data_IF_098982169855
#
_entry.id   IF_098982169855
#
_cell.length_a   1.000
_cell.length_b   1.000
_cell.length_c   1.000
_cell.angle_alpha   90.00
_cell.angle_beta   90.00
_cell.angle_gamma   90.00
#
_symmetry.space_group_name_H-M   'P 1'
#
loop_
_entity.id
_entity.type
_entity.pdbx_description
1 polymer ?
#
# COMPACT_ATOMS: atom_id res chain seq x y z
N UNK A 1 14.57 -7.00 24.31
CA UNK A 1 14.32 -7.86 23.76
C UNK A 1 13.80 -7.61 22.51
N UNK A 2 14.56 -7.78 21.26
CA UNK A 2 14.90 -7.15 20.06
C UNK A 2 14.04 -7.92 19.15
N UNK A 3 12.89 -7.72 18.36
CA UNK A 3 12.01 -7.94 17.16
C UNK A 3 12.52 -8.14 16.28
N UNK A 4 13.59 -9.11 16.05
CA UNK A 4 14.73 -9.22 15.31
C UNK A 4 13.88 -10.41 13.96
N UNK A 5 13.48 -10.17 12.97
CA UNK A 5 13.38 -11.04 11.78
C UNK A 5 12.07 -11.09 11.40
N UNK A 6 11.40 -10.19 11.60
CA UNK A 6 10.02 -10.56 10.23
C UNK A 6 10.50 -10.66 8.93
N UNK A 7 10.28 -12.09 8.39
CA UNK A 7 10.58 -12.13 7.14
C UNK A 7 9.84 -12.11 6.19
N UNK A 8 10.33 -12.34 4.82
CA UNK A 8 9.76 -12.00 3.62
C UNK A 8 7.82 -12.89 3.64
N UNK A 9 8.38 -13.62 4.23
CA UNK A 9 7.48 -15.20 4.57
C UNK A 9 6.52 -15.14 5.78
N UNK A 10 6.36 -13.36 6.62
CA UNK A 10 6.20 -13.54 7.66
C UNK A 10 4.54 -13.18 7.40
N UNK A 11 3.42 -13.85 8.16
CA UNK A 11 2.21 -13.56 8.32
C UNK A 11 1.67 -11.90 7.89
N UNK A 12 2.90 -11.04 8.22
CA UNK A 12 2.10 -9.52 8.00
C UNK A 12 2.23 -9.65 6.16
N UNK A 13 2.98 -10.33 5.52
CA UNK A 13 2.84 -10.04 4.37
C UNK A 13 1.36 -10.63 3.55
N UNK A 14 0.60 -10.97 4.22
CA UNK A 14 -1.13 -11.42 4.06
C UNK A 14 -2.05 -10.87 4.56
N UNK A 15 -1.87 -9.81 4.95
CA UNK A 15 -2.67 -8.86 5.54
C UNK A 15 -3.40 -7.88 4.19
N UNK A 16 -4.82 -8.14 4.09
CA UNK A 16 -5.21 -6.92 2.57
C UNK A 16 -5.19 -5.76 2.89
N UNK A 17 -4.98 -4.93 1.90
CA UNK A 17 -4.68 -3.77 1.45
C UNK A 17 -5.82 -2.62 2.31
N UNK A 18 -6.92 -3.62 2.66
CA UNK A 18 -8.36 -3.10 3.01
C UNK A 18 -8.58 -2.61 4.58
N UNK A 19 -7.93 -4.20 4.72
CA UNK A 19 -7.37 -4.18 6.77
C UNK A 19 -6.21 -3.03 7.51
N UNK A 20 -5.79 -3.07 6.53
CA UNK A 20 -4.11 -2.44 6.83
C UNK A 20 -4.89 -0.54 6.33
N UNK A 21 -5.33 -0.16 6.00
CA UNK A 21 -6.17 0.92 5.59
C UNK A 21 -6.96 1.33 6.40
N UNK A 22 -8.11 0.45 6.73
CA UNK A 22 -8.72 0.58 8.05
C UNK A 22 -8.30 0.75 9.39
N UNK A 23 -7.25 -0.19 9.81
CA UNK A 23 -6.19 0.14 10.91
C UNK A 23 -5.64 1.17 10.88
N UNK A 24 -5.18 2.16 9.92
CA UNK A 24 -4.20 3.14 10.14
C UNK A 24 -5.19 3.98 10.08
N UNK A 25 -6.62 4.03 9.72
CA UNK A 25 -7.50 5.18 9.98
C UNK A 25 -7.94 5.35 11.51
N UNK A 26 -8.23 3.97 11.87
CA UNK A 26 -9.21 4.01 13.55
C UNK A 26 -7.52 4.40 14.16
N UNK A 27 -6.52 3.82 13.72
CA UNK A 27 -5.41 4.36 14.73
C UNK A 27 -4.81 6.00 14.78
N UNK A 28 -4.90 6.32 13.64
CA UNK A 28 -4.24 7.79 13.37
C UNK A 28 -5.08 8.47 13.12
N UNK A 29 -6.89 8.33 12.95
CA UNK A 29 -7.61 9.30 12.64
C UNK A 29 -7.37 10.45 11.67
N UNK A 30 -7.13 9.05 10.35
CA UNK A 30 -7.22 9.93 9.52
C UNK A 30 -7.92 9.13 8.48
N UNK A 31 -8.11 10.13 7.24
CA UNK A 31 -8.89 9.38 5.82
C UNK A 31 -8.41 8.97 4.80
N UNK A 32 -7.49 7.99 4.89
CA UNK A 32 -6.30 7.19 3.90
C UNK A 32 -7.31 6.13 3.14
N UNK A 33 -7.42 6.90 1.87
CA UNK A 33 -8.24 5.72 0.83
C UNK A 33 -7.32 4.77 0.10
N UNK A 34 -5.81 5.55 -0.05
CA UNK A 34 -5.14 4.85 -1.11
C UNK A 34 -3.60 4.45 -0.35
N UNK A 35 -2.96 3.92 -0.73
CA UNK A 35 -1.65 3.12 0.17
C UNK A 35 -0.93 4.19 -0.17
N UNK A 36 -0.68 4.65 -1.52
CA UNK A 36 0.60 5.93 -2.19
C UNK A 36 0.13 6.94 -1.48
N UNK A 37 -0.76 7.38 -0.71
CA UNK A 37 -1.42 8.50 0.01
C UNK A 37 0.05 8.81 1.54
N UNK A 38 0.49 6.68 1.60
CA UNK A 38 1.29 7.00 2.68
C UNK A 38 2.88 7.51 2.34
N UNK A 39 3.43 7.18 1.07
CA UNK A 39 4.42 7.68 0.61
C UNK A 39 4.96 9.57 1.20
N UNK A 40 4.40 9.85 2.00
CA UNK A 40 5.16 11.09 2.38
C UNK A 40 6.37 10.64 3.86
N UNK A 41 5.69 10.04 4.08
CA UNK A 41 6.69 9.42 5.22
C UNK A 41 5.52 9.96 6.91
N UNK A 42 5.24 10.79 6.95
CA UNK A 42 4.63 11.14 8.00
C UNK A 42 3.78 10.40 8.79
N UNK A 43 2.67 9.41 8.04
CA UNK A 43 2.20 8.77 8.69
C UNK A 43 3.30 7.46 9.17
N UNK A 44 4.23 6.51 8.80
CA UNK A 44 5.19 5.91 9.47
C UNK A 44 5.87 6.37 10.47
N UNK A 45 6.15 8.21 10.53
CA UNK A 45 6.62 8.75 11.80
C UNK A 45 5.73 8.65 12.95
N UNK A 46 4.22 8.76 12.35
CA UNK A 46 3.26 8.48 13.85
C UNK A 46 3.24 7.74 14.57
N UNK A 47 3.07 6.33 13.44
CA UNK A 47 2.83 5.28 13.52
C UNK A 47 4.23 4.26 15.04
N UNK A 48 5.68 4.89 14.29
CA UNK A 48 6.37 5.11 15.61
C UNK A 48 6.38 5.95 16.58
N UNK A 49 5.70 6.74 16.57
CA UNK A 49 5.24 7.71 17.67
C UNK A 49 4.31 6.96 18.83
N UNK A 50 3.72 5.71 18.04
CA UNK A 50 3.04 5.27 18.98
C UNK A 50 2.82 4.14 19.70
N UNK A 51 3.66 3.46 18.69
CA UNK A 51 4.89 2.31 19.76
C UNK A 51 5.87 3.04 20.73
N UNK A 52 6.42 3.87 20.43
CA UNK A 52 7.97 4.58 21.30
C UNK A 52 7.23 5.75 21.07
N UNK A 53 6.15 6.88 22.33
CA UNK A 53 6.24 8.05 22.27
C UNK A 53 7.28 8.73 22.71
N UNK A 54 7.76 10.08 22.20
CA UNK A 54 8.62 10.77 22.61
C UNK A 54 10.07 10.79 21.61
N UNK A 55 10.19 9.40 21.09
CA UNK A 55 11.63 9.37 20.11
C UNK A 55 11.31 10.23 18.95
N UNK A 56 9.86 10.07 18.35
CA UNK A 56 9.72 10.83 17.14
C UNK A 56 9.54 12.71 17.51
N UNK A 57 10.30 13.31 16.87
CA UNK A 57 10.48 14.87 17.10
C UNK A 57 8.98 15.02 16.33
N UNK A 58 7.70 14.69 16.17
CA UNK A 58 6.52 15.31 15.66
C UNK A 58 6.33 16.88 15.25
N UNK A 59 6.87 17.75 15.93
CA UNK A 59 6.89 18.72 15.88
C UNK A 59 7.60 19.59 14.31
N UNK A 60 8.64 18.46 13.91
CA UNK A 60 9.62 18.88 13.00
C UNK A 60 8.61 17.82 11.21
N UNK A 61 7.77 17.00 11.50
CA UNK A 61 6.93 16.19 10.75
C UNK A 61 6.17 17.24 10.05
N UNK A 62 6.37 17.40 8.35
CA UNK A 62 5.79 18.17 7.18
C UNK A 62 4.91 16.95 7.03
N UNK A 63 3.20 17.29 7.35
CA UNK A 63 2.08 16.61 7.38
C UNK A 63 1.79 17.16 5.87
N UNK A 64 2.38 18.35 5.57
CA UNK A 64 1.62 19.16 4.18
C UNK A 64 2.33 18.97 3.19
N UNK A 65 3.36 17.74 3.02
CA UNK A 65 4.42 17.84 2.00
C UNK A 65 3.67 17.12 0.78
N UNK A 66 4.14 18.40 -0.12
CA UNK A 66 3.35 17.70 -1.52
C UNK A 66 4.21 17.56 -2.69
N UNK A 67 5.64 17.71 -2.33
CA UNK A 67 6.43 17.11 -3.48
C UNK A 67 7.78 16.47 -2.67
N UNK A 68 8.29 15.42 -3.30
CA UNK A 68 9.49 14.64 -3.15
C UNK A 68 9.87 14.90 -2.44
N UNK A 69 11.07 16.13 -2.45
CA UNK A 69 11.65 16.38 -1.78
C UNK A 69 11.57 17.35 -0.67
N UNK A 70 10.39 16.87 0.00
CA UNK A 70 9.68 17.58 1.21
C UNK A 70 9.69 16.06 2.20
N UNK A 71 9.24 14.76 1.50
CA UNK A 71 9.09 13.81 1.52
C UNK A 71 10.74 13.52 2.56
N UNK A 72 11.55 13.38 1.58
CA UNK A 72 12.81 12.84 2.39
C UNK A 72 13.05 13.85 4.02
N UNK A 73 12.59 15.12 3.80
CA UNK A 73 12.62 15.42 5.30
C UNK A 73 12.21 14.57 6.60
N UNK A 74 10.65 14.62 5.92
CA UNK A 74 9.84 13.19 6.93
C UNK A 74 11.01 11.69 7.36
N UNK A 75 11.14 11.10 5.89
CA UNK A 75 12.09 10.01 6.40
C UNK A 75 13.32 10.24 6.58
N UNK A 76 13.92 10.87 7.33
CA UNK A 76 14.93 11.14 7.68
C UNK A 76 14.72 11.22 9.14
N UNK A 77 13.83 12.11 9.59
CA UNK A 77 12.77 11.78 10.91
C UNK A 77 13.03 10.31 11.49
N UNK A 78 11.63 9.55 10.70
CA UNK A 78 11.97 8.64 10.21
C UNK A 78 13.03 7.45 11.09
N UNK A 79 13.98 7.57 9.80
CA UNK A 79 15.31 6.39 9.93
C UNK A 79 16.09 7.35 11.19
N UNK A 80 16.14 8.28 12.07
CA UNK A 80 16.66 8.51 13.46
C UNK A 80 15.37 8.24 14.66
N UNK A 81 14.77 7.81 14.46
CA UNK A 81 13.67 7.07 15.02
C UNK A 81 13.89 5.57 15.36
N UNK A 82 14.17 5.42 14.23
CA UNK A 82 14.21 3.60 13.69
C UNK A 82 16.11 3.31 14.48
N UNK A 83 16.98 4.46 14.19
CA UNK A 83 18.34 4.13 14.82
C UNK A 83 18.11 4.25 16.63
N UNK A 84 17.27 5.32 17.23
CA UNK A 84 16.91 5.14 18.16
C UNK A 84 16.27 3.89 19.74
N UNK A 85 15.32 3.58 18.35
CA UNK A 85 14.96 2.69 19.22
C UNK A 85 15.43 1.40 18.47
N UNK A 86 16.71 1.11 17.77
CA UNK A 86 17.55 -0.23 17.76
C UNK A 86 16.44 -1.22 16.58
N UNK A 87 15.93 -0.37 15.64
CA UNK A 87 15.17 -1.06 14.31
C UNK A 87 16.04 -0.91 12.93
N UNK A 88 16.40 -2.40 13.11
CA UNK A 88 17.17 -2.96 11.88
C UNK A 88 16.60 -2.71 10.73
N UNK A 89 15.44 -2.57 10.74
CA UNK A 89 14.59 -3.07 9.05
C UNK A 89 15.64 -2.12 8.39
N UNK A 90 15.97 -2.23 7.41
CA UNK A 90 16.60 -1.21 6.24
C UNK A 90 15.30 -0.41 5.32
N UNK A 91 15.44 0.83 5.31
CA UNK A 91 14.42 1.62 4.73
C UNK A 91 14.56 2.09 3.35
N UNK A 92 14.50 2.18 2.32
CA UNK A 92 14.85 2.89 1.28
C UNK A 92 13.73 4.21 1.01
N UNK A 93 14.35 5.19 1.30
CA UNK A 93 13.42 6.32 1.23
C UNK A 93 12.81 6.32 -0.11
N UNK A 94 13.93 6.57 -1.12
CA UNK A 94 13.96 6.66 -2.40
C UNK A 94 12.78 5.80 -3.39
N UNK A 95 12.56 4.80 -2.86
CA UNK A 95 11.26 4.12 -3.45
C UNK A 95 10.46 4.50 -3.03
N UNK A 96 9.94 4.82 -1.68
CA UNK A 96 8.68 4.82 -1.02
C UNK A 96 8.33 5.94 -1.62
N UNK A 97 8.90 7.15 -1.65
CA UNK A 97 8.98 8.42 -1.90
C UNK A 97 8.06 8.73 -3.62
N UNK A 98 8.63 7.35 -4.37
CA UNK A 98 8.03 7.35 -5.71
C UNK A 98 6.55 7.73 -4.89
N UNK A 99 5.80 6.75 -4.79
CA UNK A 99 4.27 6.70 -4.26
C UNK A 99 4.22 5.46 -4.98
N UNK A 100 4.89 4.39 -5.24
CA UNK A 100 4.97 3.28 -5.60
C UNK A 100 3.88 2.29 -4.89
N UNK A 101 3.03 1.70 -5.45
CA UNK A 101 2.09 1.14 -4.86
C UNK A 101 2.33 -0.25 -4.08
N UNK A 102 3.51 -0.72 -4.49
CA UNK A 102 3.85 -2.31 -3.94
C UNK A 102 5.02 -1.88 -3.04
N UNK A 103 5.75 -0.68 -3.10
CA UNK A 103 6.77 -0.51 -2.13
C UNK A 103 6.73 0.13 -0.84
N UNK A 104 5.12 1.15 -1.06
CA UNK A 104 4.77 1.34 0.14
C UNK A 104 3.80 0.22 0.54
N UNK A 105 2.69 -0.25 0.31
CA UNK A 105 2.01 -1.97 0.48
C UNK A 105 3.21 -2.69 1.51
N UNK A 106 4.07 -3.14 1.07
CA UNK A 106 5.53 -3.67 2.03
C UNK A 106 5.85 -2.87 3.05
N UNK A 107 5.81 -2.09 3.53
CA UNK A 107 6.32 -1.28 4.52
C UNK A 107 4.79 -0.64 5.14
N UNK A 108 3.54 -1.16 5.02
CA UNK A 108 2.46 -0.60 5.39
C UNK A 108 2.34 -1.81 6.17
N UNK A 109 2.66 -3.17 5.60
CA UNK A 109 2.45 -4.62 6.04
C UNK A 109 3.36 -5.30 7.32
N UNK A 110 4.39 -4.28 6.82
CA UNK A 110 6.05 -4.83 7.71
C UNK A 110 5.39 -3.77 9.45
N UNK A 111 5.44 -2.59 8.57
CA UNK A 111 5.03 -1.62 10.05
C UNK A 111 3.95 -1.87 10.93
N UNK A 112 3.04 -2.49 10.21
CA UNK A 112 1.70 -2.81 11.16
C UNK A 112 1.91 -4.33 11.63
N UNK A 113 2.71 -5.48 11.56
CA UNK A 113 3.28 -6.27 12.08
C UNK A 113 4.18 -5.71 13.42
N UNK A 114 4.60 -5.02 12.67
CA UNK A 114 5.39 -4.22 13.77
C UNK A 114 4.88 -4.09 14.78
N UNK A 115 4.24 -2.73 14.81
CA UNK A 115 3.10 -2.08 15.58
C UNK A 115 2.48 -3.30 16.57
N UNK A 116 2.08 -4.43 15.81
CA UNK A 116 1.62 -5.26 16.82
C UNK A 116 2.02 -6.02 17.53
N UNK A 117 3.17 -6.55 17.32
CA UNK A 117 4.42 -6.97 18.35
C UNK A 117 4.40 -5.82 19.56
N UNK A 118 4.87 -4.95 19.34
CA UNK A 118 5.60 -3.92 19.69
C UNK A 118 4.90 -2.52 20.53
N UNK A 119 3.47 -2.77 20.29
CA UNK A 119 2.62 -1.70 20.64
C UNK A 119 2.04 -2.16 22.68
N UNK A 120 2.12 -1.18 23.03
CA UNK A 120 1.91 -1.51 24.64
C UNK A 120 0.17 -1.65 25.01
N UNK A 121 -0.29 -1.52 24.26
CA UNK A 121 -1.81 -1.05 24.47
C UNK A 121 -2.04 0.11 24.89
N UNK A 122 -1.31 1.20 24.94
CA UNK A 122 -1.97 2.64 25.52
C UNK A 122 -2.58 3.48 25.07
N UNK A 123 -3.67 4.03 25.06
CA UNK A 123 -4.08 4.83 24.51
C UNK A 123 -3.42 6.12 23.80
N UNK A 124 -3.54 6.30 22.42
CA UNK A 124 -2.66 6.96 21.69
C UNK A 124 -3.60 8.17 21.17
N UNK A 125 -3.57 9.58 21.61
CA UNK A 125 -4.05 11.01 20.87
C UNK A 125 -3.27 11.20 19.88
N UNK A 126 -3.73 10.50 18.53
CA UNK A 126 -3.19 10.60 17.49
C UNK A 126 -3.46 12.20 16.93
N UNK A 127 -4.59 12.98 17.27
CA UNK A 127 -4.83 14.38 16.80
C UNK A 127 -4.43 15.22 17.67
N UNK A 128 -3.68 15.16 19.31
CA UNK A 128 -3.09 15.62 19.80
C UNK A 128 -2.15 15.93 19.15
N UNK A 129 -1.61 14.74 19.25
CA UNK A 129 0.24 14.75 18.75
C UNK A 129 0.37 15.52 17.40
N UNK A 130 -0.68 15.20 16.28
CA UNK A 130 -1.04 16.09 15.53
C UNK A 130 -0.62 17.91 15.24
N UNK A 131 -0.94 18.47 17.08
CA UNK A 131 -1.81 19.44 16.91
C UNK A 131 -2.45 19.82 16.48
N UNK A 132 -3.87 18.79 15.88
CA UNK A 132 -4.48 19.06 14.72
C UNK A 132 -4.12 19.21 13.17
N UNK A 133 -2.89 19.03 13.08
CA UNK A 133 -2.73 19.09 11.57
C UNK A 133 -3.08 17.94 10.56
N UNK A 134 -3.72 18.04 9.42
CA UNK A 134 -4.20 17.86 8.39
C UNK A 134 -2.93 16.78 7.53
N UNK A 135 -3.36 15.53 7.51
CA UNK A 135 -2.49 14.82 6.42
C UNK A 135 -3.09 15.31 4.83
N UNK A 136 -1.52 16.08 4.05
CA UNK A 136 -1.56 15.68 2.58
C UNK A 136 -1.91 14.68 1.83
N UNK A 137 -3.17 14.43 1.17
CA UNK A 137 -3.70 13.30 0.70
C UNK A 137 -2.80 13.34 -0.89
N UNK A 138 -2.18 12.63 -1.31
CA UNK A 138 -2.16 12.52 -2.71
C UNK A 138 -3.04 11.95 -3.22
N UNK A 139 -2.73 13.12 -4.38
CA UNK A 139 -3.60 12.90 -5.82
C UNK A 139 -5.41 13.19 -5.64
N UNK A 140 -5.57 14.14 -4.30
CA UNK A 140 -6.80 14.99 -4.07
C UNK A 140 -7.06 15.89 -4.61
N UNK A 141 -8.07 16.52 -5.47
CA UNK A 141 -8.04 17.93 -5.52
C UNK A 141 -8.27 18.66 -4.32
N UNK A 142 -7.36 19.66 -3.89
CA UNK A 142 -7.54 20.59 -2.92
C UNK A 142 -6.21 20.04 -1.60
N UNK A 143 -6.20 18.60 -2.01
CA UNK A 143 -4.67 18.20 -0.71
C UNK A 143 -5.48 17.77 0.30
N UNK A 144 -6.04 18.26 0.92
CA UNK A 144 -6.68 18.21 2.36
C UNK A 144 -7.47 16.94 3.13
N UNK A 145 -6.96 16.04 3.64
CA UNK A 145 -7.75 15.12 4.22
C UNK A 145 -8.79 15.70 5.24
N UNK A 146 -10.06 15.02 4.51
CA UNK A 146 -11.00 15.92 6.08
C UNK A 146 -11.34 14.75 7.00
N UNK A 147 -10.92 16.18 7.82
CA UNK A 147 -10.56 15.40 9.35
C UNK A 147 -12.16 15.01 9.38
N UNK A 148 -12.61 14.05 10.64
CA UNK A 148 -13.64 13.18 11.04
C UNK A 148 -14.43 14.09 11.50
N UNK A 149 -15.94 13.68 10.77
CA UNK A 149 -17.37 14.86 11.26
C UNK A 149 -17.50 15.12 12.56
N UNK A 150 -16.87 16.27 12.47
CA UNK A 150 -17.41 17.10 14.16
C UNK A 150 -19.07 17.02 14.57
N UNK A 151 -19.08 15.93 14.83
CA UNK A 151 -20.39 15.77 15.94
C UNK A 151 -20.64 17.32 16.18
N UNK A 152 -21.81 18.08 16.09
CA UNK A 152 -21.91 19.50 16.65
C UNK A 152 -23.06 19.01 17.75
N UNK A 153 -22.62 18.92 18.69
CA UNK A 153 -23.02 19.16 20.04
C UNK A 153 -23.88 20.13 19.91
N UNK A 154 -25.39 20.34 19.69
CA UNK A 154 -25.89 21.38 19.75
C UNK A 154 -26.71 21.79 21.11
N UNK A 155 -25.81 22.99 21.77
CA UNK A 155 -26.29 23.30 23.58
C UNK A 155 -27.19 24.31 22.83
N UNK A 156 -28.37 23.87 23.15
CA UNK A 156 -29.61 25.40 23.31
C UNK A 156 -29.11 26.34 24.21
N UNK A 157 -29.20 27.31 24.04
CA UNK A 157 -29.27 28.68 24.44
C UNK A 157 -30.92 28.90 24.81
N UNK A 158 -31.34 29.27 26.23
CA UNK A 158 -32.41 29.67 26.45
C UNK A 158 -32.23 30.99 26.47
N UNK A 159 -34.03 31.43 26.18
CA UNK A 159 -34.22 32.42 26.30
C UNK A 159 -34.51 33.49 27.01
N UNK A 160 -33.75 35.06 26.68
CA UNK A 160 -34.88 36.27 27.73
C UNK A 160 -35.26 37.33 26.88
N UNK A 161 -36.37 37.93 27.20
CA UNK A 161 -36.77 38.92 26.26
C UNK A 161 -36.76 39.74 27.54
N UNK A 162 -37.77 41.29 27.70
CA UNK A 162 -37.22 42.76 26.89
C UNK A 162 -37.63 43.70 27.41
N UNK A 163 -37.13 44.79 27.39
CA UNK A 163 -37.65 46.36 27.09
C UNK A 163 -36.77 47.64 26.33
N UNK A 164 -37.98 48.10 25.48
CA UNK A 164 -39.00 48.99 25.78
C UNK A 164 -38.09 50.60 24.99
N UNK A 165 -38.95 51.28 24.23
CA UNK A 165 -39.00 52.33 23.91
C UNK A 165 -37.64 52.69 22.61
N UNK A 166 -38.63 53.41 21.82
CA UNK A 166 -38.86 54.62 21.31
C UNK A 166 -38.14 55.51 20.47
N UNK A 167 -37.78 56.30 19.23
CA UNK A 167 -39.27 57.24 18.76
C UNK A 167 -38.85 57.11 17.14
N UNK A 168 -39.36 57.77 16.49
CA UNK A 168 -39.67 59.02 15.44
C UNK A 168 -39.15 58.54 13.85
N UNK A 169 -39.92 58.48 13.03
CA UNK A 169 -39.94 58.94 11.55
C UNK A 169 -38.71 59.10 10.57
N UNK A 170 -39.53 58.89 9.44
CA UNK A 170 -39.01 59.65 8.33
C UNK A 170 -38.36 58.98 7.27
N UNK A 171 -38.10 58.59 6.27
CA UNK A 171 -37.99 59.08 4.85
C UNK A 171 -37.64 57.71 3.58
N UNK A 172 -38.03 56.92 2.92
CA UNK A 172 -38.16 56.76 1.56
C UNK A 172 -36.93 56.06 1.12
N UNK A 173 -37.13 54.84 0.31
CA UNK A 173 -36.33 54.73 -0.83
C UNK A 173 -35.12 53.50 0.20
N UNK A 174 -35.43 52.23 -0.72
CA UNK A 174 -35.07 51.02 -1.18
C UNK A 174 -35.27 49.88 -1.28
N UNK A 175 -35.43 49.22 -2.37
CA UNK A 175 -36.04 48.29 -3.11
C UNK A 175 -35.10 47.17 -2.81
N UNK A 176 -34.81 46.62 -2.00
CA UNK A 176 -33.97 45.34 -2.08
C UNK A 176 -34.79 44.31 -2.34
N UNK A 177 -34.52 43.65 -3.22
CA UNK A 177 -35.16 42.62 -3.91
C UNK A 177 -34.16 41.45 -3.38
N UNK A 178 -35.13 40.65 -3.25
CA UNK A 178 -34.36 39.16 -2.68
C UNK A 178 -34.13 38.48 -3.92
N UNK A 179 -32.52 38.56 -3.93
CA UNK A 179 -32.05 37.77 -5.12
C UNK A 179 -32.11 35.95 -4.68
N UNK A 180 -33.22 35.74 -5.29
CA UNK A 180 -33.28 33.95 -5.66
C UNK A 180 -32.70 33.69 -6.44
N UNK A 181 -31.30 33.48 -6.95
CA UNK A 181 -30.54 32.64 -7.76
C UNK A 181 -31.53 31.64 -8.01
N UNK A 182 -32.00 31.75 -9.17
CA UNK A 182 -32.27 30.45 -9.92
C UNK A 182 -31.21 29.84 -10.51
N UNK A 183 -31.36 28.32 -10.02
CA UNK A 183 -30.26 27.65 -10.63
C UNK A 183 -30.65 28.08 -12.68
N UNK A 184 -29.51 27.80 -13.24
CA UNK A 184 -29.82 27.84 -14.42
C UNK A 184 -30.05 26.18 -15.26
N UNK A 185 -30.52 25.97 -15.92
CA UNK A 185 -30.81 24.37 -16.33
C UNK A 185 -29.65 23.89 -16.80
N UNK A 186 -28.41 24.74 -16.80
CA UNK A 186 -27.25 24.30 -17.91
C UNK A 186 -26.33 23.86 -16.59
N UNK A 187 -26.26 24.35 -15.62
CA UNK A 187 -25.58 23.97 -13.94
C UNK A 187 -25.88 22.69 -13.61
N UNK A 188 -27.10 22.59 -13.99
CA UNK A 188 -27.75 20.95 -13.42
C UNK A 188 -27.94 20.09 -14.29
N UNK A 189 -27.15 20.46 -15.62
CA UNK A 189 -26.63 19.21 -16.35
C UNK A 189 -25.24 18.88 -16.19
N UNK A 190 -24.74 20.09 -16.09
CA UNK A 190 -23.08 19.84 -16.38
C UNK A 190 -22.51 19.12 -14.55
N UNK A 191 -23.67 19.09 -13.51
CA UNK A 191 -23.43 18.51 -12.38
C UNK A 191 -23.32 17.19 -12.43
N UNK A 192 -24.62 16.80 -13.22
CA UNK A 192 -25.13 15.24 -13.71
C UNK A 192 -23.91 14.51 -14.22
N UNK A 193 -23.20 15.51 -15.43
CA UNK A 193 -22.04 14.64 -16.32
C UNK A 193 -20.63 14.40 -15.18
N UNK A 194 -20.48 15.58 -14.29
CA UNK A 194 -19.32 15.21 -13.56
C UNK A 194 -19.47 13.95 -12.54
N UNK A 195 -21.03 14.18 -12.18
CA UNK A 195 -21.09 12.67 -11.19
C UNK A 195 -21.05 11.47 -11.97
N UNK A 196 -22.06 11.33 -13.16
CA UNK A 196 -21.53 10.38 -13.93
C UNK A 196 -19.68 9.77 -14.66
N UNK A 197 -19.45 10.75 -14.93
CA UNK A 197 -17.79 10.69 -15.05
C UNK A 197 -17.19 10.47 -14.06
N UNK A 198 -17.47 10.94 -12.59
CA UNK A 198 -16.93 10.01 -11.26
C UNK A 198 -17.43 8.59 -10.98
N UNK A 199 -18.33 8.22 -11.42
CA UNK A 199 -18.50 7.01 -11.45
C UNK A 199 -17.99 6.06 -12.39
N UNK A 200 -18.23 6.41 -13.49
CA UNK A 200 -17.47 5.67 -14.27
C UNK A 200 -15.86 5.60 -13.98
N UNK A 201 -15.18 6.25 -13.39
CA UNK A 201 -13.25 6.41 -12.78
C UNK A 201 -13.77 5.71 -11.87
N UNK A 202 -14.65 5.48 -10.79
CA UNK A 202 -14.81 4.68 -9.81
C UNK A 202 -14.49 3.07 -10.26
N UNK A 203 -15.53 2.63 -11.16
CA UNK A 203 -15.66 1.44 -12.11
C UNK A 203 -14.44 1.30 -12.51
N UNK A 204 -13.57 1.83 -13.25
CA UNK A 204 -12.39 1.82 -13.95
C UNK A 204 -11.13 1.55 -12.81
N UNK A 205 -11.32 1.99 -11.44
CA UNK A 205 -10.16 1.93 -10.94
C UNK A 205 -10.61 1.12 -9.52
N UNK A 206 -12.01 0.05 -9.75
CA UNK A 206 -12.48 -1.06 -9.26
C UNK A 206 -12.17 -2.39 -9.97
N UNK A 207 -12.28 -1.84 -11.77
CA UNK A 207 -11.78 -3.02 -12.22
C UNK A 207 -10.17 -2.97 -12.62
N UNK A 208 -9.13 -2.15 -12.43
CA UNK A 208 -7.54 -2.12 -12.32
C UNK A 208 -7.58 -3.18 -11.10
N UNK A 209 -7.64 -2.71 -10.11
CA UNK A 209 -7.54 -3.47 -8.68
C UNK A 209 -8.05 -4.91 -8.84
N UNK A 210 -9.17 -5.11 -9.70
CA UNK A 210 -9.50 -6.47 -10.06
C UNK A 210 -8.38 -7.55 -11.05
N UNK A 211 -8.16 -6.19 -11.98
CA UNK A 211 -7.05 -6.93 -12.72
C UNK A 211 -5.57 -7.26 -12.24
N UNK A 212 -5.37 -6.12 -11.06
CA UNK A 212 -4.09 -6.36 -10.55
C UNK A 212 -4.06 -7.49 -9.48
N UNK A 213 -5.25 -7.98 -8.70
CA UNK A 213 -5.17 -9.01 -7.65
C UNK A 213 -4.99 -10.36 -8.47
N UNK A 214 -6.06 -10.47 -10.25
CA UNK A 214 -5.51 -11.37 -10.93
C UNK A 214 -4.04 -11.87 -11.03
N UNK A 215 -3.15 -10.35 -11.91
CA UNK A 215 -1.84 -10.71 -11.42
C UNK A 215 -1.05 -11.43 -10.87
N UNK A 216 -1.46 -10.74 -9.33
CA UNK A 216 -0.71 -11.27 -7.93
C UNK A 216 -1.01 -12.87 -8.46
N UNK A 217 -2.11 -12.92 -8.24
CA UNK A 217 -2.47 -14.37 -8.15
C UNK A 217 -1.67 -15.35 -8.74
N UNK A 218 -1.29 -15.22 -10.46
CA UNK A 218 -0.86 -15.75 -11.47
C UNK A 218 0.98 -15.59 -11.13
N UNK A 219 1.17 -14.10 -10.49
CA UNK A 219 2.82 -14.20 -9.98
C UNK A 219 2.99 -15.12 -9.60
N UNK A 220 2.05 -15.55 -7.99
CA UNK A 220 2.25 -16.38 -6.87
C UNK A 220 2.14 -17.85 -7.68
N UNK A 221 1.35 -18.04 -8.31
CA UNK A 221 1.54 -19.48 -9.16
C UNK A 221 2.60 -20.13 -10.19
N UNK A 222 3.27 -18.78 -10.64
CA UNK A 222 4.63 -19.39 -11.24
C UNK A 222 5.28 -19.22 -10.05
N UNK A 223 5.59 -18.29 -9.65
CA UNK A 223 6.61 -18.72 -8.42
C UNK A 223 6.43 -20.08 -7.38
N UNK A 224 5.43 -20.99 -7.51
CA UNK A 224 5.33 -21.56 -6.79
C UNK A 224 6.00 -22.81 -8.10
N UNK A 225 5.38 -22.48 -9.33
CA UNK A 225 5.41 -24.22 -9.99
C UNK A 225 7.33 -23.45 -10.63
N UNK A 226 8.02 -22.40 -10.60
CA UNK A 226 9.26 -22.26 -10.62
C UNK A 226 10.12 -22.92 -9.38
N UNK A 227 9.73 -22.85 -8.03
CA UNK A 227 10.12 -23.60 -7.14
C UNK A 227 9.86 -25.66 -6.99
N UNK A 228 8.67 -25.59 -7.89
CA UNK A 228 8.50 -27.01 -8.31
C UNK A 228 9.67 -27.53 -9.22
N UNK A 229 9.97 -26.53 -10.18
CA UNK A 229 10.62 -26.92 -11.19
C UNK A 229 12.09 -27.16 -10.65
N UNK A 230 12.97 -26.22 -10.03
CA UNK A 230 13.58 -26.10 -9.36
C UNK A 230 13.94 -27.70 -7.97
N UNK A 231 13.10 -27.71 -7.53
CA UNK A 231 12.95 -29.28 -6.85
C UNK A 231 13.15 -30.13 -7.65
N UNK A 232 12.28 -30.51 -8.84
CA UNK A 232 12.18 -31.88 -9.58
C UNK A 232 13.47 -31.49 -10.54
N UNK A 233 14.12 -30.55 -10.50
CA UNK A 233 15.81 -30.34 -11.07
C UNK A 233 16.49 -30.60 -10.09
N UNK A 234 16.54 -30.19 -9.04
CA UNK A 234 17.65 -30.64 -8.18
C UNK A 234 17.74 -32.09 -7.87
N UNK A 235 16.29 -32.92 -7.95
CA UNK A 235 16.13 -34.35 -7.35
C UNK A 235 16.29 -34.89 -8.84
N UNK A 236 16.63 -34.50 -10.28
CA UNK A 236 17.19 -35.44 -11.12
C UNK A 236 18.50 -34.94 -11.23
N UNK A 237 19.18 -33.71 -10.87
CA UNK A 237 20.73 -33.81 -11.35
C UNK A 237 21.17 -34.88 -9.66
N UNK A 238 20.86 -34.72 -8.31
CA UNK A 238 21.22 -35.82 -7.62
C UNK A 238 21.05 -37.62 -7.98
N UNK A 239 19.88 -37.70 -8.92
CA UNK A 239 20.01 -38.92 -9.15
C UNK A 239 21.18 -39.16 -10.41
N UNK A 240 21.08 -38.24 -11.53
CA UNK A 240 22.18 -37.43 -12.54
C UNK A 240 23.68 -38.33 -12.27
N UNK A 241 24.18 -37.46 -10.83
CA UNK A 241 25.66 -37.68 -9.64
C UNK A 241 25.78 -38.93 -9.50
N UNK A 242 24.40 -39.51 -9.25
CA UNK A 242 24.71 -40.99 -8.32
C UNK A 242 24.44 -42.04 -9.74
N UNK A 243 23.83 -42.27 -10.59
CA UNK A 243 23.69 -42.83 -11.87
C UNK A 243 25.05 -42.72 -12.24
N UNK A 244 25.79 -41.66 -12.77
CA UNK A 244 27.22 -41.81 -13.20
C UNK A 244 28.08 -42.04 -12.35
N UNK A 245 28.07 -41.84 -11.06
CA UNK A 245 28.78 -42.47 -9.80
C UNK A 245 28.72 -44.13 -9.52
N UNK A 246 27.25 -44.92 -9.95
CA UNK A 246 26.96 -46.02 -10.19
C UNK A 246 27.89 -46.70 -11.18
N UNK A 247 27.79 -46.10 -12.87
CA UNK A 247 27.74 -46.61 -13.46
C UNK A 247 29.48 -46.87 -14.03
N UNK A 248 30.22 -45.73 -13.29
CA UNK A 248 31.66 -45.69 -13.34
C UNK A 248 32.09 -46.73 -12.12
N UNK A 249 31.59 -47.55 -11.49
CA UNK A 249 31.99 -48.33 -10.17
C UNK A 249 32.57 -49.81 -10.64
N UNK A 250 33.32 -50.14 -9.82
CA UNK A 250 33.78 -51.31 -10.60
C UNK A 250 32.85 -52.56 -10.83
N UNK A 251 31.82 -52.46 -10.10
CA UNK A 251 31.00 -53.54 -9.19
C UNK A 251 30.01 -53.49 -10.46
N UNK A 252 29.77 -52.22 -11.04
CA UNK A 252 28.83 -52.17 -12.71
C UNK A 252 29.66 -52.99 -13.50
N UNK A 253 31.02 -52.56 -13.78
CA UNK A 253 31.77 -52.95 -14.88
C UNK A 253 31.62 -54.60 -15.24
N UNK A 254 31.59 -55.16 -14.02
CA UNK A 254 31.85 -56.53 -13.54
C UNK A 254 30.40 -57.50 -13.79
N UNK A 255 29.53 -56.50 -13.72
CA UNK A 255 27.91 -57.05 -14.30
C UNK A 255 27.24 -56.61 -15.38
N UNK A 256 27.21 -57.02 -16.58
CA UNK A 256 26.95 -56.44 -17.98
C UNK A 256 25.16 -56.66 -17.81
N UNK A 257 24.39 -56.90 -17.11
CA UNK A 257 23.01 -56.72 -17.34
C UNK A 257 22.91 -55.70 -16.41
N UNK A 258 23.05 -55.59 -15.33
CA UNK A 258 23.19 -53.80 -14.51
C UNK A 258 23.63 -52.66 -14.95
N UNK A 259 24.60 -52.80 -15.77
CA UNK A 259 25.40 -52.06 -16.95
C UNK A 259 23.87 -51.34 -18.20
N UNK A 260 23.88 -52.74 -18.41
CA UNK A 260 22.91 -52.37 -19.35
C UNK A 260 21.38 -51.84 -18.70
N UNK A 261 21.38 -51.87 -18.24
CA UNK A 261 19.89 -51.46 -16.72
C UNK A 261 20.07 -49.81 -16.69
N UNK A 262 21.59 -49.36 -16.21
CA UNK A 262 21.56 -48.16 -15.95
C UNK A 262 21.84 -47.49 -17.09
N UNK A 263 22.49 -48.29 -18.23
CA UNK A 263 22.11 -47.25 -19.23
C UNK A 263 20.91 -46.67 -20.12
N UNK A 264 19.84 -47.70 -19.94
CA UNK A 264 18.54 -47.49 -20.35
C UNK A 264 17.97 -46.86 -19.43
N UNK A 265 18.38 -46.78 -18.06
CA UNK A 265 17.88 -45.29 -17.18
C UNK A 265 18.18 -44.11 -17.45
N UNK A 266 19.99 -43.79 -17.70
CA UNK A 266 20.29 -43.04 -18.54
C UNK A 266 19.96 -42.20 -19.82
N UNK A 267 19.51 -43.16 -20.83
CA UNK A 267 18.92 -42.83 -21.58
C UNK A 267 17.14 -41.96 -21.43
N UNK A 268 16.45 -43.04 -20.65
CA UNK A 268 15.16 -42.12 -20.12
C UNK A 268 15.19 -41.19 -19.68
N UNK A 269 16.33 -40.72 -18.55
CA UNK A 269 15.98 -39.83 -18.39
C UNK A 269 16.56 -38.27 -18.97
N UNK A 270 17.94 -38.63 -19.77
CA UNK A 270 18.11 -37.57 -20.70
C UNK A 270 18.55 -37.94 -22.67
N UNK A 271 17.35 -38.56 -22.81
CA UNK A 271 16.40 -38.17 -24.19
C UNK A 271 16.23 -37.33 -24.41
N UNK A 272 16.66 -36.26 -25.33
CA UNK A 272 15.84 -35.30 -25.83
C UNK A 272 14.69 -35.59 -26.16
N UNK A 273 13.77 -35.42 -26.42
CA UNK A 273 12.50 -35.85 -26.99
C UNK A 273 11.75 -34.54 -27.69
N UNK A 274 12.60 -33.07 -27.15
CA UNK A 274 12.03 -31.74 -27.31
C UNK A 274 12.39 -30.81 -27.39
N UNK A 275 13.63 -30.90 -28.67
CA UNK A 275 14.07 -29.43 -29.63
C UNK A 275 13.33 -28.93 -30.97
N UNK A 276 12.25 -29.26 -30.64
CA UNK A 276 10.84 -28.95 -31.65
C UNK A 276 10.20 -27.58 -31.07
N UNK A 277 9.44 -26.72 -31.21
CA UNK A 277 8.62 -25.65 -30.34
C UNK A 277 9.10 -24.83 -29.52
N UNK A 278 10.23 -23.61 -29.70
CA UNK A 278 10.15 -22.68 -28.67
C UNK A 278 10.54 -21.87 -29.73
N UNK A 279 10.69 -21.54 -31.41
CA UNK A 279 10.81 -20.10 -31.70
C UNK A 279 9.83 -19.73 -31.55
N UNK A 280 10.40 -18.60 -30.89
CA UNK A 280 10.25 -16.46 -31.13
C UNK A 280 8.81 -16.23 -31.71
N UNK A 281 7.61 -16.56 -31.11
CA UNK A 281 6.45 -15.16 -31.46
C UNK A 281 6.11 -14.51 -30.67
N UNK A 282 7.11 -13.87 -30.50
CA UNK A 282 6.66 -12.44 -29.65
C UNK A 282 7.58 -11.30 -30.43
N UNK A 283 7.57 -10.82 -31.71
CA UNK A 283 7.97 -9.55 -32.14
C UNK A 283 7.51 -8.80 -33.12
N UNK A 284 6.32 -9.35 -32.67
CA UNK A 284 5.28 -8.54 -34.24
C UNK A 284 3.42 -7.63 -34.04
N UNK A 285 3.87 -6.67 -32.87
CA UNK A 285 2.77 -5.98 -32.32
C UNK A 285 3.17 -4.66 -32.32
N UNK A 286 3.66 -3.83 -32.85
CA UNK A 286 4.32 -2.31 -33.09
C UNK A 286 4.17 -1.77 -34.41
N UNK A 287 3.49 -2.25 -35.39
CA UNK A 287 3.46 -0.77 -35.94
C UNK A 287 1.45 -0.78 -36.36
N UNK A 288 1.29 0.43 -36.66
CA UNK A 288 -0.11 0.63 -37.52
C UNK A 288 -1.41 0.68 -36.88
N UNK A 289 -1.56 1.41 -35.47
CA UNK A 289 -2.86 2.56 -36.11
C UNK A 289 -2.72 3.80 -34.73
#
# INVERSE_FOLDING_TARGET
MSGDTIGIMDAAFFVSKNEILSWLNDLLKLNIQKVEQCATGAVYCQIIDAIYPGTVVMSKINWQAKHDYEYAYNYKILQTAFQKNGIARYVDPTKLMKAKYQDNLEMLQWIKRYYDINAKGEDYDAVGRRKGADLYLIGEPGGKAQGAPKQQIQQQSAIKRPTTASTNAGKIAQHVVAKQQSVSNNDEQFLAQIEEQQRHIEDQNAKINELEDKVRMLELRSQELDSEKDMYFQKLSMLDEFLNGAINSEDCKENPQLNEYLSQIHNILFKDENLKDGDSGIDHLMEDN
#
